data_IF_664302771724
#
_entry.id   IF_664302771724
#
_cell.length_a   1.000
_cell.length_b   1.000
_cell.length_c   1.000
_cell.angle_alpha   90.00
_cell.angle_beta   90.00
_cell.angle_gamma   90.00
#
_symmetry.space_group_name_H-M   'P 1'
#
loop_
_entity.id
_entity.type
_entity.pdbx_description
1 polymer ?
#
# COMPACT_ATOMS: atom_id res chain seq x y z
N UNK A 1 -9.03 6.38 -22.28
CA UNK A 1 -8.83 7.15 -20.93
C UNK A 1 -9.51 6.82 -21.07
N UNK A 2 -9.77 6.99 -18.96
CA UNK A 2 -10.83 6.25 -18.03
C UNK A 2 -10.59 7.47 -17.45
N UNK A 3 -11.79 8.08 -16.56
CA UNK A 3 -11.76 8.49 -15.61
C UNK A 3 -11.11 8.43 -14.03
N UNK A 4 -10.53 9.11 -12.90
CA UNK A 4 -10.29 9.01 -12.03
C UNK A 4 -11.43 8.55 -11.23
N UNK A 5 -11.68 7.42 -9.93
CA UNK A 5 -12.68 7.09 -9.08
C UNK A 5 -12.42 8.51 -8.28
N UNK A 6 -13.83 8.82 -7.81
CA UNK A 6 -14.05 9.93 -6.65
C UNK A 6 -15.21 9.31 -5.51
N UNK A 7 -15.50 7.70 -6.04
CA UNK A 7 -16.21 6.90 -5.02
C UNK A 7 -15.82 5.73 -4.05
N UNK A 8 -13.83 5.97 -4.08
CA UNK A 8 -13.37 5.67 -3.09
C UNK A 8 -13.02 3.84 -3.96
N UNK A 9 -13.57 3.51 -5.25
CA UNK A 9 -13.22 2.25 -5.92
C UNK A 9 -12.20 2.45 -7.32
N UNK A 10 -11.61 1.30 -7.39
CA UNK A 10 -10.59 1.55 -8.69
C UNK A 10 -9.30 1.96 -8.61
N UNK A 11 -9.24 3.44 -9.46
CA UNK A 11 -7.90 4.23 -9.38
C UNK A 11 -8.53 5.81 -8.36
N UNK A 12 -8.95 5.79 -7.47
CA UNK A 12 -9.03 6.79 -6.78
C UNK A 12 -8.17 7.90 -6.75
N UNK A 13 -8.51 9.39 -7.10
CA UNK A 13 -7.54 10.78 -6.87
C UNK A 13 -8.12 11.23 -5.93
N UNK A 14 -7.44 11.89 -4.91
CA UNK A 14 -7.56 12.95 -3.87
C UNK A 14 -6.87 13.90 -4.26
N UNK A 15 -7.33 15.12 -4.36
CA UNK A 15 -6.87 16.58 -4.11
C UNK A 15 -6.64 17.04 -2.86
N UNK A 16 -5.43 16.77 -1.98
CA UNK A 16 -4.95 17.28 -0.53
C UNK A 16 -5.44 19.21 -0.19
N UNK A 17 -6.46 18.91 0.56
CA UNK A 17 -7.50 20.58 0.77
C UNK A 17 -6.08 21.35 1.79
N UNK A 18 -5.18 20.67 2.13
CA UNK A 18 -4.13 21.13 2.85
C UNK A 18 -2.94 21.96 2.15
N UNK A 19 -2.53 21.49 0.92
CA UNK A 19 -1.50 21.52 0.50
C UNK A 19 -1.70 21.87 -1.51
N UNK A 20 -3.12 21.17 -1.85
CA UNK A 20 -3.17 21.21 -2.99
C UNK A 20 -2.32 20.30 -3.97
N UNK A 21 -1.85 19.09 -3.06
CA UNK A 21 -1.23 18.09 -3.91
C UNK A 21 -2.35 16.69 -3.74
N UNK A 22 -1.86 16.20 -5.34
CA UNK A 22 -2.43 15.07 -5.58
C UNK A 22 -1.77 13.64 -5.08
N UNK A 23 -2.84 13.10 -4.89
CA UNK A 23 -2.51 11.21 -4.29
C UNK A 23 -3.20 10.19 -5.01
N UNK A 24 -2.55 9.68 -5.68
CA UNK A 24 -3.54 8.24 -6.35
C UNK A 24 -3.27 7.07 -5.86
N UNK A 25 -4.57 6.15 -4.99
CA UNK A 25 -4.54 4.91 -4.86
C UNK A 25 -5.47 4.32 -5.51
N UNK A 26 -5.46 2.97 -5.80
CA UNK A 26 -6.33 1.82 -5.88
C UNK A 26 -7.32 0.82 -5.14
N UNK A 27 -8.09 0.74 -4.96
CA UNK A 27 -9.69 -0.14 -4.05
C UNK A 27 -10.14 -1.11 -5.09
N UNK A 28 -9.51 -2.07 -5.30
CA UNK A 28 -10.35 -3.28 -6.52
C UNK A 28 -11.07 -4.42 -5.81
N UNK A 29 -11.08 -4.54 -4.26
CA UNK A 29 -11.91 -5.35 -3.68
C UNK A 29 -14.08 -4.87 -3.80
N UNK A 30 -14.38 -5.78 -3.89
CA UNK A 30 -14.54 -7.62 -4.79
C UNK A 30 -14.30 -7.36 -6.12
N UNK A 31 -14.55 -6.45 -7.20
CA UNK A 31 -14.48 -6.36 -8.19
C UNK A 31 -14.21 -5.48 -8.79
N UNK A 32 -13.60 -4.67 -8.66
CA UNK A 32 -13.18 -3.14 -9.25
C UNK A 32 -11.58 -2.72 -10.26
N UNK A 33 -11.51 -4.23 -10.26
CA UNK A 33 -10.14 -3.78 -11.05
C UNK A 33 -10.12 -3.74 -12.65
N UNK A 34 -11.55 -3.82 -13.31
CA UNK A 34 -11.82 -3.27 -14.42
C UNK A 34 -12.11 -2.13 -14.56
N UNK A 35 -12.30 -1.16 -13.75
CA UNK A 35 -12.40 -0.07 -13.80
C UNK A 35 -10.53 0.84 -14.25
N UNK A 36 -10.34 0.02 -13.82
CA UNK A 36 -8.70 0.57 -14.30
C UNK A 36 -8.21 -0.02 -15.50
N UNK A 37 -8.11 -1.49 -15.43
CA UNK A 37 -7.36 -1.87 -16.40
C UNK A 37 -8.45 -3.21 -17.02
N UNK A 38 -8.16 -3.52 -18.35
CA UNK A 38 -8.83 -5.06 -18.62
C UNK A 38 -7.81 -5.74 -18.20
N UNK A 39 -8.86 -6.82 -17.08
CA UNK A 39 -9.02 -7.59 -16.88
C UNK A 39 -9.66 -9.10 -16.58
N UNK A 40 -10.24 -10.27 -16.53
CA UNK A 40 -11.25 -11.23 -15.84
C UNK A 40 -11.04 -10.68 -14.49
N UNK A 41 -11.60 -9.98 -13.84
CA UNK A 41 -12.18 -9.21 -12.71
C UNK A 41 -12.87 -10.36 -11.86
N UNK A 42 -12.36 -11.57 -11.51
CA UNK A 42 -12.76 -12.29 -11.12
C UNK A 42 -11.27 -13.36 -10.01
N UNK A 43 -11.14 -13.34 -8.83
CA UNK A 43 -10.48 -13.97 -7.70
C UNK A 43 -9.68 -15.22 -8.04
N UNK A 44 -10.45 -15.89 -8.51
CA UNK A 44 -9.87 -17.25 -9.01
C UNK A 44 -9.03 -17.22 -10.37
N UNK A 45 -9.16 -16.29 -11.08
CA UNK A 45 -8.52 -15.84 -12.22
C UNK A 45 -7.37 -15.04 -12.64
N UNK A 46 -6.33 -15.61 -11.51
CA UNK A 46 -5.16 -15.21 -10.64
C UNK A 46 -4.33 -14.74 -12.10
N UNK A 47 -3.50 -13.46 -12.45
CA UNK A 47 -2.61 -13.09 -13.38
C UNK A 47 -1.20 -12.55 -12.63
N UNK A 48 -0.47 -12.55 -13.61
CA UNK A 48 1.12 -11.92 -13.31
C UNK A 48 1.00 -10.55 -13.44
N UNK A 49 1.49 -9.48 -12.63
CA UNK A 49 1.54 -7.65 -13.34
C UNK A 49 2.97 -7.72 -13.77
N UNK A 50 2.81 -6.76 -14.67
CA UNK A 50 4.08 -5.90 -15.26
C UNK A 50 4.20 -4.80 -15.21
N UNK A 51 4.12 -3.35 -14.39
CA UNK A 51 3.79 -2.74 -14.29
C UNK A 51 5.22 -1.54 -14.15
N UNK A 52 4.51 -0.61 -15.42
CA UNK A 52 5.23 0.65 -15.52
C UNK A 52 4.44 1.36 -15.32
N UNK A 53 5.27 2.85 -14.68
CA UNK A 53 4.29 4.17 -14.58
C UNK A 53 5.18 5.42 -15.20
N UNK A 54 4.74 6.07 -15.43
CA UNK A 54 5.38 7.24 -15.60
C UNK A 54 4.52 8.56 -14.92
N UNK A 55 5.38 9.19 -13.99
CA UNK A 55 4.72 10.00 -12.79
C UNK A 55 5.51 11.59 -13.23
N UNK A 56 4.84 12.61 -12.08
CA UNK A 56 5.53 13.84 -12.24
C UNK A 56 6.90 13.13 -10.87
N UNK A 57 8.05 14.06 -11.55
CA UNK A 57 9.23 13.57 -10.55
C UNK A 57 9.28 14.28 -9.15
N UNK A 58 8.31 14.91 -8.57
CA UNK A 58 8.58 14.41 -7.47
C UNK A 58 7.51 13.51 -6.68
N UNK A 59 6.64 12.86 -7.57
CA UNK A 59 5.96 11.45 -6.89
C UNK A 59 6.46 10.29 -6.78
N UNK A 60 5.92 9.43 -5.59
CA UNK A 60 6.51 8.40 -5.62
C UNK A 60 5.83 7.01 -5.95
N UNK A 61 6.18 6.23 -6.62
CA UNK A 61 5.02 4.98 -6.98
C UNK A 61 5.19 3.80 -5.79
N UNK A 62 3.96 3.44 -5.45
CA UNK A 62 4.14 1.71 -4.58
C UNK A 62 3.41 0.76 -4.92
N UNK A 63 3.63 -0.14 -5.45
CA UNK A 63 3.30 -1.54 -5.83
C UNK A 63 3.75 -2.61 -5.11
N UNK A 64 2.98 -3.86 -5.67
CA UNK A 64 3.62 -5.27 -5.27
C UNK A 64 4.85 -5.34 -4.95
N UNK A 65 5.49 -5.04 -6.03
CA UNK A 65 7.53 -5.39 -6.34
C UNK A 65 7.96 -4.10 -5.81
N UNK A 66 9.11 -4.31 -5.26
CA UNK A 66 10.16 -3.11 -5.84
C UNK A 66 9.89 -3.07 -7.13
N UNK A 67 10.44 -1.18 -7.27
CA UNK A 67 11.02 -0.55 -8.41
C UNK A 67 12.30 -1.22 -8.62
N UNK A 68 12.64 -1.38 -10.21
CA UNK A 68 13.87 -2.04 -10.75
C UNK A 68 14.47 -0.88 -11.14
N UNK A 69 13.51 0.34 -11.50
CA UNK A 69 14.14 1.04 -12.13
C UNK A 69 13.62 2.13 -12.47
N UNK A 70 14.10 3.72 -11.78
CA UNK A 70 13.49 5.04 -12.31
C UNK A 70 14.27 5.77 -12.85
N UNK A 71 13.99 6.15 -13.96
CA UNK A 71 14.48 6.98 -15.01
C UNK A 71 13.69 8.51 -15.43
N UNK A 72 14.22 9.44 -15.60
CA UNK A 72 13.56 10.50 -16.23
C UNK A 72 12.98 10.04 -17.45
N UNK A 73 11.87 10.98 -17.71
CA UNK A 73 10.99 10.80 -18.69
C UNK A 73 10.25 12.13 -19.42
N UNK A 74 11.31 12.49 -19.93
CA UNK A 74 10.82 14.02 -20.04
C UNK A 74 10.85 15.04 -18.85
N UNK A 75 9.46 15.54 -18.71
CA UNK A 75 9.48 16.23 -17.05
C UNK A 75 8.98 15.62 -16.27
N UNK A 76 8.60 14.03 -16.56
CA UNK A 76 8.18 12.89 -15.69
C UNK A 76 9.03 12.10 -15.33
N UNK A 77 8.44 11.24 -14.25
CA UNK A 77 9.73 9.84 -13.88
C UNK A 77 9.14 8.79 -14.03
N UNK A 78 9.98 7.77 -15.42
CA UNK A 78 9.51 6.31 -15.33
C UNK A 78 9.58 5.72 -14.29
N UNK A 79 9.21 4.66 -13.34
CA UNK A 79 9.13 3.68 -12.72
C UNK A 79 8.70 2.51 -13.28
N UNK A 80 9.91 1.39 -13.51
CA UNK A 80 9.48 0.08 -13.73
C UNK A 80 9.51 -0.95 -12.64
N UNK A 81 8.94 -1.80 -12.43
CA UNK A 81 8.55 -3.04 -11.44
C UNK A 81 8.85 -4.27 -11.87
N UNK A 82 9.56 -5.28 -10.62
CA UNK A 82 9.27 -6.67 -10.66
C UNK A 82 8.37 -6.33 -11.47
N UNK A 83 8.30 -8.19 -12.03
CA UNK A 83 7.17 -9.15 -12.93
C UNK A 83 6.01 -9.75 -11.05
N UNK A 84 4.78 -9.69 -10.37
CA UNK A 84 4.54 -9.85 -9.52
C UNK A 84 4.64 -11.58 -9.61
N UNK A 85 4.55 -12.34 -8.49
CA UNK A 85 3.62 -13.43 -8.94
C UNK A 85 2.38 -13.38 -8.80
N UNK A 86 1.59 -14.64 -9.00
CA UNK A 86 0.24 -14.26 -9.72
C UNK A 86 -0.34 -14.39 -8.87
N UNK A 87 -1.60 -13.33 -8.91
CA UNK A 87 -2.21 -12.72 -7.99
C UNK A 87 -3.72 -12.65 -8.41
N UNK A 88 -4.37 -12.63 -7.44
CA UNK A 88 -6.19 -12.04 -7.67
C UNK A 88 -6.20 -10.37 -8.21
N UNK A 89 -7.15 -10.34 -9.25
CA UNK A 89 -6.96 -8.90 -9.81
C UNK A 89 -7.39 -8.09 -8.65
N UNK A 90 -8.20 -8.49 -7.37
CA UNK A 90 -8.49 -7.32 -6.15
C UNK A 90 -7.06 -7.16 -5.32
N UNK A 91 -6.31 -7.97 -5.17
CA UNK A 91 -5.39 -7.80 -4.65
C UNK A 91 -4.10 -7.25 -5.21
N UNK A 92 -4.02 -6.74 -6.14
CA UNK A 92 -2.94 -6.02 -6.86
C UNK A 92 -3.73 -4.82 -6.51
N UNK A 93 -2.44 -3.59 -6.13
CA UNK A 93 -2.77 -1.99 -6.12
C UNK A 93 -1.52 -1.64 -6.78
N UNK A 94 -1.57 -0.34 -6.76
CA UNK A 94 -0.75 0.90 -6.52
C UNK A 94 -1.44 2.06 -6.12
N UNK A 95 -0.35 2.49 -6.16
CA UNK A 95 -0.16 3.88 -5.23
C UNK A 95 0.76 4.99 -6.08
N UNK A 96 0.53 6.17 -6.08
CA UNK A 96 1.22 7.50 -6.83
C UNK A 96 0.60 8.78 -6.13
N UNK A 97 1.87 9.26 -5.97
CA UNK A 97 1.43 10.89 -5.08
C UNK A 97 3.12 10.96 -4.69
N UNK A 98 3.05 12.40 -4.35
CA UNK A 98 4.15 12.84 -3.28
C UNK A 98 4.64 12.59 -2.03
N UNK A 99 4.39 10.76 -1.50
CA UNK A 99 4.31 10.86 -0.66
C UNK A 99 5.51 11.20 0.32
N UNK A 100 5.52 10.79 1.47
CA UNK A 100 6.14 11.19 2.80
C UNK A 100 6.90 9.63 2.97
N UNK A 101 8.32 8.81 2.49
CA UNK A 101 8.40 7.86 3.01
C UNK A 101 9.51 7.44 4.05
N UNK A 102 8.94 6.51 5.05
CA UNK A 102 10.31 6.32 6.17
C UNK A 102 10.31 4.74 5.72
N UNK A 103 11.65 4.01 6.22
CA UNK A 103 11.68 2.84 6.35
C UNK A 103 12.89 2.31 6.93
N UNK A 104 12.06 1.04 7.70
CA UNK A 104 12.51 0.33 8.29
C UNK A 104 13.75 -1.04 7.76
N UNK A 105 15.18 -1.07 7.47
CA UNK A 105 15.77 -2.15 7.31
C UNK A 105 16.42 -3.38 8.25
N UNK A 106 16.06 -3.17 9.57
CA UNK A 106 16.88 -3.87 10.03
C UNK A 106 15.91 -5.02 11.09
N UNK A 107 15.27 -5.49 10.09
CA UNK A 107 14.78 -6.79 10.36
C UNK A 107 14.99 -7.82 9.24
N UNK A 108 14.41 -8.59 8.70
CA UNK A 108 14.70 -9.79 7.79
C UNK A 108 14.03 -9.60 6.84
N UNK A 109 12.72 -8.30 6.88
CA UNK A 109 12.42 -7.82 5.62
C UNK A 109 12.71 -5.93 6.17
N UNK A 110 12.76 -5.39 4.36
CA UNK A 110 12.50 -3.73 3.98
C UNK A 110 10.94 -3.61 4.31
N UNK A 111 10.72 -2.80 5.61
CA UNK A 111 9.68 -2.31 5.42
C UNK A 111 9.84 -0.47 5.28
N UNK A 112 8.41 -0.10 4.43
CA UNK A 112 8.42 1.01 3.64
C UNK A 112 7.15 1.34 4.31
N UNK A 113 6.68 2.99 5.32
CA UNK A 113 5.71 3.48 5.40
C UNK A 113 5.04 4.97 4.49
N UNK A 114 4.14 4.71 4.16
CA UNK A 114 3.81 6.23 3.14
C UNK A 114 2.56 6.62 4.32
N UNK A 115 2.82 7.81 3.83
CA UNK A 115 2.09 9.08 3.94
C UNK A 115 1.75 10.41 3.43
N UNK A 116 0.87 10.74 3.26
CA UNK A 116 0.76 12.34 3.23
C UNK A 116 1.57 13.17 3.20
N UNK A 117 2.49 14.49 2.52
CA UNK A 117 2.93 14.94 3.24
C UNK A 117 2.06 15.79 4.01
N UNK A 118 1.24 16.77 3.79
CA UNK A 118 0.75 17.37 4.95
C UNK A 118 0.69 16.69 6.47
N UNK A 119 0.34 15.43 6.43
CA UNK A 119 0.10 14.42 7.57
C UNK A 119 1.30 14.20 8.04
N UNK A 120 2.44 14.40 7.68
CA UNK A 120 3.92 13.61 7.83
C UNK A 120 4.25 13.78 9.24
N UNK A 121 3.87 14.97 9.52
CA UNK A 121 3.98 15.14 11.23
C UNK A 121 3.56 14.17 12.35
N UNK A 122 2.45 13.97 11.97
CA UNK A 122 1.37 13.01 12.79
C UNK A 122 1.73 11.73 12.97
N UNK A 123 2.37 10.98 12.13
CA UNK A 123 3.10 9.56 11.60
C UNK A 123 4.01 9.44 12.89
N UNK A 124 3.60 8.29 13.42
CA UNK A 124 4.62 7.64 14.50
C UNK A 124 5.29 6.25 13.82
N UNK A 125 6.46 6.11 12.84
CA UNK A 125 6.83 5.28 12.01
C UNK A 125 7.32 4.41 12.83
N UNK A 126 7.88 4.51 14.08
CA UNK A 126 8.30 3.72 14.82
C UNK A 126 7.40 2.67 15.75
N UNK A 127 6.36 3.36 15.69
CA UNK A 127 5.11 2.26 16.47
C UNK A 127 4.73 1.01 15.10
N UNK A 128 4.78 1.82 13.70
CA UNK A 128 4.47 0.80 12.88
C UNK A 128 5.52 -0.07 12.79
N UNK A 129 6.49 0.17 12.63
CA UNK A 129 7.49 -0.84 12.26
C UNK A 129 8.17 -1.48 13.42
N UNK A 130 7.44 -1.37 14.81
CA UNK A 130 7.63 -2.66 15.59
C UNK A 130 6.44 -3.20 15.35
N UNK A 131 5.01 -3.08 15.42
CA UNK A 131 3.92 -4.21 15.52
C UNK A 131 4.16 -4.99 13.88
N UNK A 132 4.86 -4.16 12.68
CA UNK A 132 4.98 -4.94 11.40
C UNK A 132 6.32 -5.70 11.57
N UNK A 133 7.32 -5.38 11.91
CA UNK A 133 8.79 -6.43 12.47
C UNK A 133 7.85 -7.23 13.68
N UNK A 134 7.71 -7.43 14.17
CA UNK A 134 7.20 -9.03 15.39
C UNK A 134 5.71 -9.75 14.26
N UNK A 135 5.18 -8.92 13.83
CA UNK A 135 4.32 -9.99 13.29
C UNK A 135 5.21 -10.45 12.06
N UNK A 136 5.43 -10.35 11.23
CA UNK A 136 6.62 -10.68 9.75
C UNK A 136 7.32 -12.43 10.84
N UNK A 137 7.83 -11.71 11.59
CA UNK A 137 8.74 -12.88 12.47
C UNK A 137 7.76 -14.03 13.42
N UNK A 138 6.17 -13.34 13.75
CA UNK A 138 5.62 -14.49 14.60
C UNK A 138 5.09 -15.54 13.35
N UNK A 139 4.25 -14.69 12.09
CA UNK A 139 3.64 -15.61 11.06
C UNK A 139 4.60 -16.78 10.63
N UNK A 140 5.71 -15.90 10.28
CA UNK A 140 7.07 -16.87 9.56
C UNK A 140 7.28 -17.93 10.60
N UNK A 141 7.04 -18.06 11.63
CA UNK A 141 7.57 -19.34 12.75
C UNK A 141 6.21 -19.94 12.99
N UNK A 142 4.72 -19.52 12.62
CA UNK A 142 3.59 -19.77 13.40
C UNK A 142 2.87 -20.70 12.06
N UNK A 143 3.28 -20.16 11.07
CA UNK A 143 2.76 -21.10 9.42
C UNK A 143 3.88 -22.04 8.98
N UNK A 144 5.31 -21.82 9.62
CA UNK A 144 6.45 -22.13 9.06
C UNK A 144 6.84 -22.23 7.54
N UNK A 145 6.03 -21.15 6.80
CA UNK A 145 6.62 -20.59 5.73
C UNK A 145 6.34 -19.47 5.44
N UNK A 146 7.79 -19.04 4.99
CA UNK A 146 8.71 -17.54 4.83
C UNK A 146 7.73 -16.38 4.29
N UNK A 147 7.55 -15.60 5.02
CA UNK A 147 6.49 -14.17 4.28
C UNK A 147 7.10 -14.39 2.41
N UNK A 148 6.13 -14.36 1.61
CA UNK A 148 6.53 -14.65 0.34
C UNK A 148 7.20 -13.54 -0.81
N UNK A 149 7.14 -12.25 0.09
CA UNK A 149 7.71 -11.16 -0.85
C UNK A 149 8.55 -10.43 -0.80
N UNK A 150 9.36 -9.64 -1.22
CA UNK A 150 10.67 -9.00 -0.98
C UNK A 150 10.97 -7.61 -0.20
N UNK A 151 9.36 -7.28 0.05
CA UNK A 151 9.05 -6.14 1.09
C UNK A 151 7.93 -6.27 1.68
N UNK A 152 7.75 -5.37 2.73
CA UNK A 152 6.33 -4.64 3.38
C UNK A 152 5.97 -3.82 3.42
N UNK A 153 5.48 -2.77 2.55
CA UNK A 153 4.94 -1.78 2.28
C UNK A 153 3.83 -1.46 3.14
N UNK A 154 3.19 -0.13 3.49
CA UNK A 154 2.46 0.56 4.18
C UNK A 154 1.59 1.94 4.05
N UNK A 155 0.89 1.99 3.49
CA UNK A 155 0.49 3.09 2.63
C UNK A 155 -0.69 3.62 3.56
N UNK A 156 -0.72 5.15 3.95
CA UNK A 156 -2.03 5.42 4.41
C UNK A 156 -2.73 6.32 3.66
N UNK A 157 -3.67 6.15 3.20
CA UNK A 157 -4.65 7.35 2.13
C UNK A 157 -5.73 7.92 3.14
N UNK A 158 -6.06 8.78 2.56
CA UNK A 158 -7.32 9.69 3.06
C UNK A 158 -8.60 9.25 3.34
N UNK A 159 -8.98 9.04 1.84
CA UNK A 159 -10.69 8.60 1.69
C UNK A 159 -10.96 7.25 1.47
N UNK A 160 -10.58 6.33 2.24
CA UNK A 160 -10.48 5.14 2.15
C UNK A 160 -12.01 4.43 2.72
N UNK A 161 -12.23 3.31 2.08
CA UNK A 161 -14.04 2.95 2.73
C UNK A 161 -14.16 1.68 3.56
N UNK A 162 -12.64 1.25 3.85
CA UNK A 162 -12.35 0.44 4.64
C UNK A 162 -11.48 1.18 5.72
N UNK A 163 -11.19 0.04 6.50
CA UNK A 163 -10.24 0.24 7.61
C UNK A 163 -8.98 -0.46 7.16
N UNK A 164 -8.84 -0.90 6.38
CA UNK A 164 -7.13 -1.45 5.95
C UNK A 164 -7.46 -2.45 4.84
N UNK A 165 -6.81 -2.69 3.90
CA UNK A 165 -6.72 -3.99 2.61
C UNK A 165 -5.24 -4.47 2.55
N UNK A 166 -5.59 -5.88 2.41
CA UNK A 166 -4.53 -6.50 2.39
C UNK A 166 -4.27 -6.99 0.57
N UNK A 167 -3.87 -5.48 0.05
CA UNK A 167 -2.80 -5.93 -0.76
C UNK A 167 -1.46 -6.22 -0.87
N UNK A 168 -1.72 -7.15 -2.15
CA UNK A 168 -0.20 -8.00 -1.90
C UNK A 168 1.26 -7.41 -2.08
N UNK A 169 1.89 -7.47 -0.04
CA UNK A 169 3.39 -6.91 0.09
C UNK A 169 2.83 -4.86 -0.15
N UNK A 170 1.63 -4.10 -0.19
CA UNK A 170 1.78 -2.90 -0.33
C UNK A 170 0.30 -2.45 0.07
N UNK A 171 0.24 -2.69 1.77
CA UNK A 171 -0.86 -2.97 2.29
C UNK A 171 -1.73 -1.95 2.79
N UNK A 172 -3.17 -1.14 2.11
CA UNK A 172 -3.49 0.05 2.22
C UNK A 172 -4.08 0.44 3.58
N UNK A 173 -4.05 1.48 4.29
CA UNK A 173 -4.66 2.12 5.54
C UNK A 173 -5.52 3.06 5.52
N UNK A 174 -6.33 3.26 6.13
CA UNK A 174 -7.15 4.35 6.56
C UNK A 174 -6.41 5.44 7.24
N UNK A 175 -6.15 6.69 6.91
CA UNK A 175 -5.57 7.75 7.34
C UNK A 175 -6.64 7.91 8.53
N UNK A 176 -8.00 8.13 8.86
CA UNK A 176 -8.96 8.30 8.84
C UNK A 176 -9.19 7.59 10.67
N UNK A 177 -8.66 6.04 10.07
CA UNK A 177 -9.05 5.09 11.28
C UNK A 177 -7.69 5.19 12.16
N UNK A 178 -6.46 5.48 11.48
CA UNK A 178 -5.11 4.79 12.17
C UNK A 178 -4.20 6.08 12.53
N UNK A 179 -4.19 7.07 12.10
CA UNK A 179 -3.88 8.49 12.52
C UNK A 179 -4.39 9.36 13.72
N UNK A 180 -3.35 9.55 14.08
CA UNK A 180 -3.72 10.24 15.88
C UNK A 180 -3.15 11.30 15.67
N UNK A 181 -3.63 12.39 16.26
CA UNK A 181 -2.95 13.92 16.32
C UNK A 181 -2.13 13.77 17.83
N UNK A 182 -2.39 13.23 18.84
CA UNK A 182 -1.59 12.72 20.21
C UNK A 182 -1.08 11.62 20.25
N UNK A 183 -0.67 11.75 21.48
CA UNK A 183 0.12 10.03 21.78
C UNK A 183 -0.93 8.83 21.75
N UNK A 184 -0.77 7.73 21.09
CA UNK A 184 -1.84 6.79 21.57
C UNK A 184 -1.93 6.13 22.71
N UNK A 185 -3.16 5.84 22.90
CA UNK A 185 -3.35 5.28 23.88
C UNK A 185 -3.37 4.09 24.09
N UNK A 186 -3.25 2.80 25.15
CA UNK A 186 -2.96 1.72 24.56
C UNK A 186 -4.20 0.73 24.21
N UNK A 187 -5.48 1.20 24.24
CA UNK A 187 -6.50 0.49 22.90
C UNK A 187 -6.17 1.01 21.67
N UNK A 188 -5.55 2.57 21.70
CA UNK A 188 -5.37 2.61 20.31
C UNK A 188 -4.04 2.23 20.05
N UNK A 189 -3.41 1.49 20.73
CA UNK A 189 -2.30 1.00 20.16
C UNK A 189 -2.67 -0.50 19.91
N UNK A 190 -3.14 -1.38 20.76
CA UNK A 190 -4.13 -2.82 20.53
C UNK A 190 -4.73 -2.54 19.54
N UNK A 191 -5.46 -1.49 18.78
CA UNK A 191 -6.11 -1.83 17.92
C UNK A 191 -4.89 -1.63 16.57
N UNK A 192 -4.37 -0.90 16.55
CA UNK A 192 -3.11 -0.72 15.66
C UNK A 192 -2.12 -2.01 15.29
N UNK A 193 -2.00 -2.32 16.33
CA UNK A 193 -1.21 -3.67 16.28
C UNK A 193 -2.71 -4.68 15.47
N UNK A 194 -3.59 -4.81 16.07
CA UNK A 194 -4.20 -5.86 15.34
C UNK A 194 -5.11 -5.92 14.10
N UNK A 195 -5.08 -4.71 13.96
CA UNK A 195 -4.97 -4.68 11.90
C UNK A 195 -3.57 -5.02 11.36
N UNK A 196 -2.68 -4.30 12.00
CA UNK A 196 -1.61 -4.65 11.54
C UNK A 196 -1.39 -6.52 11.30
N UNK A 197 -1.80 -7.18 12.18
CA UNK A 197 -1.70 -8.13 11.92
C UNK A 197 -2.84 -9.00 11.53
N UNK A 198 -4.00 -8.59 10.84
CA UNK A 198 -5.07 -8.91 10.10
C UNK A 198 -4.70 -8.67 8.84
N UNK A 199 -4.27 -7.47 8.24
CA UNK A 199 -3.73 -7.57 7.00
C UNK A 199 -2.49 -8.08 6.88
N UNK A 200 -1.42 -8.51 7.59
CA UNK A 200 -0.44 -9.29 7.46
C UNK A 200 -0.97 -10.95 7.02
N UNK A 201 -2.11 -11.37 8.42
CA UNK A 201 -1.93 -12.40 8.12
C UNK A 201 -2.84 -12.74 7.11
N UNK A 202 -3.33 -12.29 5.97
CA UNK A 202 -3.91 -12.18 4.06
C UNK A 202 -2.93 -12.59 3.23
N UNK A 203 -1.17 -12.36 3.74
CA UNK A 203 -0.15 -12.41 2.74
C UNK A 203 0.44 -13.77 3.00
N UNK A 204 -0.57 -14.72 3.30
CA UNK A 204 -0.33 -15.68 3.78
C UNK A 204 -1.60 -17.00 3.06
N UNK A 205 -2.76 -16.49 3.38
CA UNK A 205 -4.07 -17.33 3.10
C UNK A 205 -5.30 -16.09 3.36
N UNK A 206 -6.24 -16.39 2.57
CA UNK A 206 -7.35 -15.17 2.62
C UNK A 206 -7.79 -15.27 1.32
N UNK A 207 -7.41 -15.65 0.13
CA UNK A 207 -7.67 -14.48 -0.78
C UNK A 207 -8.00 -15.55 -1.70
#
# INVERSE_FOLDING_TARGET
ERPHSTNGEGLHRMVDPVDGRVYTYTHFEPAAAHQMFAVFDQPDLKATYQVTVSVPADWQVISTTRETNVAPAGDLRRWTFARTKKLSPYNFSMHAGPYKMWEDTSGKYPMRLFARQSVAAQIKPAEWFKYTKAGLAFFDDYFGIPYQFEKYDQVLVPDFLYGAMENAAAITFSERRFMYKAEMTAEQRARLAYVIMHEMAHQWFGD
#
